data_IF_343479719759
#
_entry.id   IF_343479719759
#
_cell.length_a   1.000
_cell.length_b   1.000
_cell.length_c   1.000
_cell.angle_alpha   90.00
_cell.angle_beta   90.00
_cell.angle_gamma   90.00
#
_symmetry.space_group_name_H-M   'P 1'
#
loop_
_entity.id
_entity.type
_entity.pdbx_description
1 polymer ?
#
# COMPACT_ATOMS: atom_id res chain seq x y z
N UNK A 1 -41.51 -39.64 -22.81
CA UNK A 1 -40.21 -38.60 -23.34
C UNK A 1 -40.07 -37.72 -21.72
N UNK A 2 -39.48 -38.11 -20.79
CA UNK A 2 -39.54 -37.56 -19.67
C UNK A 2 -38.31 -36.66 -19.08
N UNK A 3 -38.02 -35.44 -19.73
CA UNK A 3 -37.03 -34.50 -19.20
C UNK A 3 -37.19 -34.23 -17.71
N UNK A 4 -35.80 -34.83 -17.32
CA UNK A 4 -35.42 -35.02 -15.90
C UNK A 4 -34.85 -33.59 -15.87
N UNK A 5 -35.37 -32.43 -15.59
CA UNK A 5 -34.57 -31.10 -14.54
C UNK A 5 -33.62 -31.41 -13.15
N UNK A 6 -32.42 -31.28 -13.79
CA UNK A 6 -31.30 -31.64 -12.49
C UNK A 6 -31.03 -30.71 -11.55
N UNK A 7 -31.00 -30.70 -10.44
CA UNK A 7 -31.10 -29.20 -9.60
C UNK A 7 -29.36 -28.53 -9.95
N UNK A 8 -29.81 -27.29 -10.08
CA UNK A 8 -29.22 -25.98 -10.00
C UNK A 8 -28.40 -26.14 -9.08
N UNK A 9 -26.63 -26.37 -9.10
CA UNK A 9 -26.10 -25.83 -8.11
C UNK A 9 -25.36 -24.60 -8.02
N UNK A 10 -26.20 -23.46 -7.60
CA UNK A 10 -25.79 -22.32 -7.15
C UNK A 10 -25.21 -22.35 -5.66
N UNK A 11 -24.09 -22.77 -5.62
CA UNK A 11 -23.30 -22.20 -4.34
C UNK A 11 -24.00 -20.97 -4.08
N UNK A 12 -23.85 -20.63 -2.48
CA UNK A 12 -24.32 -19.61 -1.73
C UNK A 12 -22.90 -19.01 -1.51
N UNK A 13 -22.82 -17.96 -2.12
CA UNK A 13 -21.49 -17.03 -1.79
C UNK A 13 -21.73 -16.43 -0.74
N UNK A 14 -20.89 -17.19 0.13
CA UNK A 14 -20.33 -16.68 1.88
C UNK A 14 -20.49 -15.21 1.07
N UNK A 15 -21.50 -14.30 2.10
CA UNK A 15 -21.59 -12.70 2.41
C UNK A 15 -19.73 -13.07 2.89
N UNK A 16 -19.04 -12.51 2.13
CA UNK A 16 -17.72 -11.57 2.81
C UNK A 16 -18.08 -10.49 3.66
N UNK A 17 -18.21 -10.56 4.67
CA UNK A 17 -18.32 -9.47 6.15
C UNK A 17 -17.30 -7.82 5.29
N UNK A 18 -18.32 -7.40 4.80
CA UNK A 18 -17.59 -6.15 4.13
C UNK A 18 -16.40 -5.59 5.10
N UNK A 19 -15.47 -5.74 5.33
CA UNK A 19 -14.93 -4.87 5.97
C UNK A 19 -14.73 -3.61 5.85
N UNK A 20 -15.42 -2.85 7.07
CA UNK A 20 -15.34 -1.26 6.96
C UNK A 20 -14.55 -0.76 7.35
N UNK A 21 -14.11 0.21 6.09
CA UNK A 21 -12.96 1.53 6.74
C UNK A 21 -12.90 1.70 8.21
N UNK A 22 -12.02 1.56 8.70
CA UNK A 22 -11.90 2.29 9.93
C UNK A 22 -11.53 3.84 9.80
N UNK A 23 -12.11 5.03 10.11
CA UNK A 23 -11.41 6.12 10.37
C UNK A 23 -10.41 6.70 11.32
N UNK A 24 -9.22 7.42 11.18
CA UNK A 24 -8.28 7.75 12.36
C UNK A 24 -9.48 8.01 13.77
N UNK A 25 -9.03 7.75 14.81
CA UNK A 25 -9.61 7.79 16.34
C UNK A 25 -9.32 9.02 16.21
N UNK A 26 -10.61 9.72 17.26
CA UNK A 26 -10.69 10.92 17.70
C UNK A 26 -9.41 11.66 19.16
N UNK A 27 -9.35 10.51 19.43
CA UNK A 27 -7.95 10.67 20.35
C UNK A 27 -6.93 10.44 19.95
N UNK A 28 -6.65 10.98 18.16
CA UNK A 28 -5.21 10.69 18.00
C UNK A 28 -4.65 9.41 17.90
N UNK A 29 -3.66 9.45 16.67
CA UNK A 29 -3.22 8.22 16.30
C UNK A 29 -1.54 8.34 16.22
N UNK A 30 -0.68 7.36 16.99
CA UNK A 30 0.53 6.83 16.12
C UNK A 30 0.57 6.95 14.78
N UNK A 31 1.90 7.61 14.12
CA UNK A 31 2.48 7.23 13.04
C UNK A 31 2.42 5.78 11.97
N UNK A 32 2.72 4.81 12.95
CA UNK A 32 2.75 3.04 13.21
C UNK A 32 1.31 2.85 12.99
N UNK A 33 0.66 3.05 13.91
CA UNK A 33 -0.91 2.90 13.96
C UNK A 33 -1.59 3.31 12.81
N UNK A 34 -1.36 4.42 12.19
CA UNK A 34 -2.19 5.00 11.65
C UNK A 34 -1.37 4.30 9.85
N UNK A 35 -0.28 3.71 9.75
CA UNK A 35 0.68 2.91 8.57
C UNK A 35 -0.47 1.73 8.49
N UNK A 36 -0.28 1.10 9.69
CA UNK A 36 -0.76 -0.40 10.02
C UNK A 36 -2.67 -0.01 9.53
N UNK A 37 -2.97 0.78 10.20
CA UNK A 37 -4.83 0.97 9.37
C UNK A 37 -4.58 1.31 7.93
N UNK A 38 -4.20 1.90 7.59
CA UNK A 38 -4.18 2.03 6.25
C UNK A 38 -3.99 0.63 5.23
N UNK A 39 -2.75 -0.11 5.49
CA UNK A 39 -2.48 -1.10 4.87
C UNK A 39 -3.68 -2.27 5.44
N UNK A 40 -4.37 -1.59 6.19
CA UNK A 40 -5.08 -3.67 6.71
C UNK A 40 -6.58 -2.42 6.05
N UNK A 41 -6.68 -1.33 5.39
CA UNK A 41 -7.86 -0.85 4.81
C UNK A 41 -8.46 -2.13 3.40
N UNK A 42 -9.74 -2.05 3.55
CA UNK A 42 -10.26 -3.04 1.61
C UNK A 42 -9.33 -1.66 1.41
N UNK A 43 -9.19 -2.51 -0.11
CA UNK A 43 -8.29 -1.99 -1.58
C UNK A 43 -6.95 -1.46 -1.00
N UNK A 44 -6.66 -1.59 -0.13
CA UNK A 44 -5.02 -1.71 0.15
C UNK A 44 -4.59 -0.11 1.19
N UNK A 45 -3.57 0.43 1.31
CA UNK A 45 -2.92 1.39 1.48
C UNK A 45 -3.31 2.94 0.78
N UNK A 46 -3.54 2.71 -0.37
CA UNK A 46 -3.99 3.49 -1.39
C UNK A 46 -5.44 4.03 -1.14
N UNK A 47 -6.19 3.20 -1.04
CA UNK A 47 -7.82 3.33 -1.05
C UNK A 47 -7.88 3.89 0.73
N UNK A 48 -7.18 3.28 1.61
CA UNK A 48 -7.46 3.90 3.03
C UNK A 48 -6.74 4.91 2.80
N UNK A 49 -5.80 5.63 2.48
CA UNK A 49 -5.40 7.04 2.50
C UNK A 49 -6.14 8.10 1.71
N UNK A 50 -6.61 7.56 0.96
CA UNK A 50 -8.27 8.53 -0.26
C UNK A 50 -8.74 8.77 0.73
N UNK A 51 -9.47 7.61 1.60
CA UNK A 51 -10.64 7.67 2.31
C UNK A 51 -10.25 8.38 3.55
N UNK A 52 -9.21 8.45 4.18
CA UNK A 52 -8.49 9.15 5.63
C UNK A 52 -8.90 10.98 4.98
N UNK A 53 -8.24 10.84 3.73
CA UNK A 53 -8.19 11.97 3.37
C UNK A 53 -9.34 12.66 2.46
N UNK A 54 -10.17 12.56 2.38
CA UNK A 54 -11.70 12.60 1.97
C UNK A 54 -12.86 12.68 3.46
N UNK A 55 -12.32 12.12 4.49
CA UNK A 55 -13.05 12.11 5.83
C UNK A 55 -12.55 13.47 6.63
N UNK A 56 -10.88 13.92 6.23
CA UNK A 56 -10.08 14.95 7.41
C UNK A 56 -10.85 16.04 6.19
N UNK A 57 -11.02 16.26 4.68
CA UNK A 57 -12.04 17.11 4.00
C UNK A 57 -13.53 17.24 4.27
N UNK A 58 -14.08 16.85 4.54
CA UNK A 58 -15.73 16.44 4.55
C UNK A 58 -16.03 15.86 3.44
N UNK A 59 -15.34 15.55 2.58
CA UNK A 59 -15.92 15.19 0.91
C UNK A 59 -16.49 13.86 1.13
N UNK A 60 -17.62 13.79 0.43
CA UNK A 60 -18.29 12.97 0.28
C UNK A 60 -17.47 11.86 -1.06
N UNK A 61 -17.70 10.52 -0.97
CA UNK A 61 -17.08 9.73 -1.77
C UNK A 61 -17.36 9.62 -3.35
N UNK A 62 -18.65 10.56 -3.40
CA UNK A 62 -18.58 10.88 -4.91
C UNK A 62 -17.79 12.01 -5.52
N UNK A 63 -18.25 13.12 -4.46
CA UNK A 63 -16.95 13.95 -5.06
C UNK A 63 -15.58 13.89 -4.70
N UNK A 64 -15.14 13.36 -4.19
CA UNK A 64 -13.92 12.76 -4.23
C UNK A 64 -12.95 11.81 -5.39
N UNK A 65 -14.39 10.99 -6.14
CA UNK A 65 -14.53 10.23 -7.23
C UNK A 65 -14.72 11.34 -8.50
N UNK A 66 -14.95 12.48 -8.20
CA UNK A 66 -15.33 13.52 -9.32
C UNK A 66 -14.06 14.06 -9.20
N UNK A 67 -13.30 14.57 -8.41
CA UNK A 67 -12.15 15.42 -8.26
C UNK A 67 -10.94 14.49 -9.04
N UNK A 68 -10.92 13.25 -8.48
CA UNK A 68 -10.07 11.88 -8.77
C UNK A 68 -10.19 12.09 -10.64
N UNK A 69 -11.25 11.96 -10.92
CA UNK A 69 -11.90 11.85 -12.46
C UNK A 69 -12.40 9.89 -12.69
N UNK A 70 -13.06 9.75 -11.85
CA UNK A 70 -13.58 8.52 -11.87
C UNK A 70 -14.73 8.65 -11.77
N UNK A 71 -15.90 7.23 -11.50
CA UNK A 71 -17.02 7.41 -11.16
C UNK A 71 -16.97 6.73 -9.40
N UNK A 72 -18.22 7.07 -8.88
CA UNK A 72 -18.35 6.76 -7.33
C UNK A 72 -18.41 5.20 -7.58
N UNK A 73 -18.90 4.64 -8.63
CA UNK A 73 -18.89 2.85 -8.70
C UNK A 73 -17.56 2.13 -8.72
N UNK A 74 -16.92 3.03 -9.51
CA UNK A 74 -15.25 2.89 -9.41
C UNK A 74 -14.73 2.54 -8.06
N UNK A 75 -14.57 3.63 -7.61
CA UNK A 75 -14.02 4.26 -5.84
C UNK A 75 -14.81 2.54 -5.37
N UNK A 76 -15.82 2.57 -5.63
CA UNK A 76 -16.38 1.13 -4.86
C UNK A 76 -15.97 0.24 -4.59
N UNK A 77 -15.62 -0.12 -6.10
CA UNK A 77 -14.92 -1.57 -6.60
C UNK A 77 -13.89 -1.14 -6.02
N UNK A 78 -13.01 -0.26 -5.90
CA UNK A 78 -11.41 -0.90 -5.45
C UNK A 78 -12.03 -0.61 -3.87
N UNK A 79 -12.46 -0.01 -3.19
CA UNK A 79 -12.64 -0.06 -1.80
C UNK A 79 -12.96 -1.78 -1.37
N UNK A 80 -14.02 -2.36 -1.61
CA UNK A 80 -14.07 -3.22 -2.12
C UNK A 80 -13.60 -5.06 -2.53
N UNK A 81 -12.87 -4.30 -3.46
CA UNK A 81 -11.79 -5.56 -3.42
C UNK A 81 -12.16 -6.00 -4.81
N UNK A 82 -13.01 -5.63 -5.49
CA UNK A 82 -13.62 -6.17 -6.85
C UNK A 82 -13.04 -6.07 -7.77
N UNK A 83 -12.55 -4.95 -7.75
CA UNK A 83 -11.49 -3.90 -8.55
C UNK A 83 -9.87 -4.63 -7.77
N UNK A 84 -8.97 -5.02 -8.51
CA UNK A 84 -7.54 -4.70 -8.07
C UNK A 84 -6.65 -3.38 -8.01
N UNK A 85 -6.18 -2.88 -7.09
CA UNK A 85 -5.33 -1.06 -7.36
C UNK A 85 -4.16 -1.75 -8.45
N UNK A 86 -3.70 -2.52 -8.56
CA UNK A 86 -2.41 -2.74 -9.59
C UNK A 86 -2.72 -2.28 -11.06
N UNK A 87 -3.88 -2.58 -11.13
CA UNK A 87 -4.40 -2.33 -12.66
C UNK A 87 -5.20 -0.80 -13.14
N UNK A 88 -4.31 -0.07 -12.02
CA UNK A 88 -4.75 1.24 -12.08
C UNK A 88 -4.53 2.20 -13.08
N UNK A 89 -5.17 2.67 -14.10
CA UNK A 89 -4.85 3.13 -15.55
C UNK A 89 -3.65 4.68 -14.93
N UNK A 90 -2.98 5.17 -16.02
CA UNK A 90 -1.83 6.56 -15.85
C UNK A 90 -2.75 7.51 -15.26
N UNK A 91 -3.63 7.83 -15.99
CA UNK A 91 -4.97 9.03 -15.35
C UNK A 91 -5.50 9.16 -13.96
N UNK A 92 -5.93 7.85 -13.57
CA UNK A 92 -6.49 7.41 -12.32
C UNK A 92 -5.13 7.63 -11.09
N UNK A 93 -4.14 7.13 -11.68
CA UNK A 93 -3.33 7.38 -10.28
C UNK A 93 -2.47 8.71 -10.56
N UNK A 94 -2.74 9.83 -11.90
CA UNK A 94 -2.23 11.20 -11.20
C UNK A 94 -3.29 12.24 -10.82
N UNK A 95 -4.60 11.89 -11.31
CA UNK A 95 -6.02 12.05 -10.38
C UNK A 95 -6.06 11.41 -8.61
N UNK A 96 -5.28 10.68 -8.37
CA UNK A 96 -5.54 10.42 -7.14
C UNK A 96 -4.08 11.44 -6.34
N UNK A 97 -3.06 11.48 -7.29
CA UNK A 97 -2.02 11.84 -6.52
C UNK A 97 -2.06 13.17 -6.49
N UNK A 98 -3.10 13.98 -7.20
CA UNK A 98 -3.41 15.76 -7.20
C UNK A 98 -4.27 15.66 -5.80
N UNK A 99 -5.38 14.59 -5.57
CA UNK A 99 -6.50 14.76 -4.70
C UNK A 99 -5.57 14.55 -3.15
N UNK A 100 -4.29 13.58 -2.85
CA UNK A 100 -3.69 13.77 -2.01
C UNK A 100 -2.32 14.50 -2.00
N UNK A 101 -2.29 15.20 -2.93
CA UNK A 101 -0.88 16.17 -2.72
C UNK A 101 -0.14 15.31 -2.99
N UNK A 102 -0.05 14.46 -3.91
CA UNK A 102 1.83 13.74 -3.64
C UNK A 102 1.96 13.22 -4.89
N UNK A 103 3.38 12.51 -5.44
CA UNK A 103 3.73 12.16 -6.69
C UNK A 103 2.87 10.93 -7.21
N UNK A 104 2.94 10.72 -8.45
CA UNK A 104 2.04 9.30 -9.01
C UNK A 104 3.02 8.63 -9.03
N UNK A 105 4.27 8.46 -8.56
CA UNK A 105 5.69 7.18 -8.41
C UNK A 105 4.83 6.33 -6.72
N UNK A 106 4.22 7.39 -5.72
CA UNK A 106 3.75 6.99 -4.49
C UNK A 106 2.90 6.48 -4.86
N UNK A 107 1.71 6.98 -5.20
CA UNK A 107 0.35 6.07 -5.80
C UNK A 107 0.54 4.85 -6.72
N UNK A 108 1.81 4.84 -7.54
CA UNK A 108 2.08 3.56 -8.28
C UNK A 108 2.23 2.34 -7.29
N UNK A 109 3.05 3.27 -6.09
CA UNK A 109 3.86 2.06 -5.37
C UNK A 109 2.66 1.38 -4.42
N UNK A 110 2.13 2.47 -3.91
CA UNK A 110 1.02 2.35 -2.80
C UNK A 110 -0.21 1.11 -3.80
N UNK A 111 -0.42 1.84 -5.22
CA UNK A 111 -1.38 0.71 -5.52
C UNK A 111 -0.73 -0.96 -5.98
N UNK A 112 0.75 -1.28 -5.68
CA UNK A 112 1.29 -2.46 -6.15
C UNK A 112 1.65 -2.13 -7.53
N UNK A 113 1.23 -1.24 -8.17
CA UNK A 113 1.77 -1.23 -10.04
C UNK A 113 3.60 -1.07 -9.92
N UNK A 114 4.53 -0.86 -8.81
CA UNK A 114 5.77 -1.19 -9.09
C UNK A 114 6.27 -2.41 -8.01
N UNK A 115 6.72 -3.45 -8.62
CA UNK A 115 7.44 -4.58 -8.25
C UNK A 115 8.32 -4.40 -7.79
N UNK A 116 9.48 -5.46 -7.17
CA UNK A 116 10.63 -5.65 -7.65
C UNK A 116 10.87 -6.04 -9.09
N UNK A 117 10.47 -7.05 -9.66
CA UNK A 117 10.32 -7.36 -11.27
C UNK A 117 10.93 -5.78 -11.94
N UNK A 118 10.13 -4.37 -11.97
CA UNK A 118 10.42 -3.62 -12.25
C UNK A 118 11.45 -2.91 -12.50
N UNK A 119 12.22 -3.66 -11.61
CA UNK A 119 13.59 -3.18 -11.29
C UNK A 119 15.13 -4.08 -11.85
N UNK A 120 14.27 -5.35 -12.10
CA UNK A 120 15.27 -6.61 -12.26
C UNK A 120 15.76 -6.45 -13.91
N UNK A 121 16.69 -6.63 -14.36
CA UNK A 121 17.57 -7.25 -15.67
C UNK A 121 16.50 -7.83 -16.44
N UNK A 122 16.11 -7.18 -17.79
CA UNK A 122 15.03 -7.63 -18.75
C UNK A 122 15.06 -9.12 -18.78
N UNK A 123 16.39 -9.70 -18.75
CA UNK A 123 16.49 -11.38 -19.09
C UNK A 123 16.59 -12.11 -17.78
N UNK A 124 16.64 -11.98 -16.54
CA UNK A 124 16.02 -12.21 -15.30
C UNK A 124 14.69 -12.52 -14.73
N UNK A 125 14.25 -13.38 -14.56
CA UNK A 125 13.00 -13.48 -13.59
C UNK A 125 13.21 -13.46 -12.45
N UNK A 126 12.12 -12.81 -11.63
CA UNK A 126 12.25 -12.77 -9.94
C UNK A 126 12.35 -13.98 -9.33
N UNK A 127 12.06 -15.20 -9.96
CA UNK A 127 12.50 -16.15 -8.85
C UNK A 127 14.14 -16.36 -9.02
N UNK A 128 14.41 -16.29 -10.34
CA UNK A 128 16.42 -16.47 -10.60
C UNK A 128 16.74 -15.76 -9.83
N UNK A 129 16.20 -14.44 -9.69
CA UNK A 129 17.13 -13.31 -8.69
C UNK A 129 16.85 -13.68 -7.46
N UNK A 130 16.10 -13.82 -6.76
CA UNK A 130 15.42 -14.19 -5.09
C UNK A 130 16.78 -15.09 -4.89
N UNK A 131 16.41 -16.87 -5.84
CA UNK A 131 17.55 -17.77 -5.36
C UNK A 131 18.74 -17.09 -5.60
N UNK A 132 19.27 -16.79 -6.60
CA UNK A 132 20.99 -16.18 -7.34
C UNK A 132 20.89 -14.82 -5.17
N UNK A 133 20.18 -14.12 -5.24
CA UNK A 133 20.45 -13.28 -4.00
C UNK A 133 20.44 -13.97 -2.34
N UNK A 134 19.44 -15.31 -2.29
CA UNK A 134 19.11 -15.97 -1.43
C UNK A 134 20.32 -16.82 -1.01
N UNK A 135 21.19 -17.59 -2.01
CA UNK A 135 22.12 -18.14 -2.21
C UNK A 135 23.66 -17.43 -1.85
N UNK A 136 23.85 -16.17 -2.11
CA UNK A 136 24.45 -15.14 -2.07
C UNK A 136 24.43 -14.60 -0.34
N UNK A 137 23.32 -14.72 0.30
CA UNK A 137 22.78 -13.92 1.44
C UNK A 137 23.65 -15.15 2.41
N UNK A 138 23.31 -16.63 2.30
CA UNK A 138 23.87 -17.72 2.87
C UNK A 138 25.45 -17.55 3.03
N UNK A 139 26.03 -17.41 1.80
CA UNK A 139 27.76 -17.53 1.89
C UNK A 139 28.35 -16.44 2.78
N UNK A 140 27.68 -15.21 3.13
CA UNK A 140 28.18 -14.42 4.23
C UNK A 140 28.93 -14.92 5.60
N UNK A 141 29.89 -15.25 6.16
CA UNK A 141 30.31 -15.06 7.29
C UNK A 141 29.30 -14.78 8.40
N UNK A 142 28.86 -13.62 8.12
CA UNK A 142 27.67 -13.32 9.57
C UNK A 142 26.67 -14.28 9.44
N UNK A 143 26.23 -14.32 8.41
CA UNK A 143 24.80 -15.25 8.41
C UNK A 143 24.77 -16.29 8.48
N UNK A 144 26.02 -16.95 7.77
CA UNK A 144 26.41 -18.36 7.98
C UNK A 144 26.24 -18.82 9.55
N UNK A 145 26.82 -18.44 10.38
CA UNK A 145 26.99 -18.63 11.79
C UNK A 145 25.52 -18.46 12.88
N UNK A 146 24.51 -17.35 12.07
CA UNK A 146 22.85 -16.90 12.47
C UNK A 146 22.14 -18.40 12.36
N UNK A 147 22.26 -18.40 10.48
CA UNK A 147 21.29 -19.32 10.04
C UNK A 147 21.95 -21.04 10.60
N UNK A 148 20.21 -21.64 10.52
CA UNK A 148 20.43 -22.88 11.06
C UNK A 148 20.86 -23.74 9.24
N UNK A 149 21.76 -24.78 9.23
CA UNK A 149 22.41 -25.41 8.01
C UNK A 149 21.49 -25.83 7.74
N UNK A 150 20.25 -26.45 8.02
CA UNK A 150 18.77 -27.23 7.69
C UNK A 150 17.75 -25.84 8.06
N UNK A 151 17.84 -24.95 7.10
CA UNK A 151 16.71 -24.43 6.78
C UNK A 151 15.90 -25.49 5.75
N UNK A 152 14.72 -25.64 6.43
CA UNK A 152 14.18 -26.79 5.46
C UNK A 152 13.56 -25.85 4.28
N UNK A 153 12.70 -26.50 3.26
CA UNK A 153 12.53 -25.86 1.93
C UNK A 153 11.18 -24.58 2.15
N UNK A 154 11.96 -23.32 1.90
CA UNK A 154 11.24 -21.97 2.42
C UNK A 154 10.89 -21.80 1.19
N UNK A 155 9.80 -21.15 1.50
CA UNK A 155 8.76 -20.57 0.40
C UNK A 155 9.26 -19.41 -0.67
N UNK A 156 9.34 -19.10 -1.62
CA UNK A 156 9.89 -17.99 -2.45
C UNK A 156 9.29 -16.83 -2.03
N UNK A 157 7.96 -16.63 -0.95
CA UNK A 157 8.14 -15.43 -0.17
C UNK A 157 8.72 -15.41 1.02
N UNK A 158 8.91 -16.22 1.28
CA UNK A 158 9.84 -15.74 2.71
C UNK A 158 11.05 -15.90 2.51
N UNK A 159 11.80 -16.88 0.92
CA UNK A 159 13.20 -16.55 1.04
C UNK A 159 13.37 -14.95 0.60
N UNK A 160 12.90 -14.26 -0.20
CA UNK A 160 12.14 -12.67 -0.92
C UNK A 160 12.36 -12.24 0.25
N UNK A 161 11.23 -11.78 1.54
CA UNK A 161 11.49 -11.86 2.98
C UNK A 161 12.44 -11.30 3.50
N UNK A 162 13.32 -12.48 3.49
CA UNK A 162 15.13 -12.66 3.80
C UNK A 162 15.99 -11.85 3.50
N UNK A 163 15.41 -11.90 2.33
CA UNK A 163 17.04 -11.49 0.94
C UNK A 163 16.45 -9.72 1.51
N UNK A 164 14.96 -9.26 1.40
CA UNK A 164 15.01 -7.81 1.49
C UNK A 164 15.39 -7.44 2.83
N UNK A 165 15.49 -7.96 4.12
CA UNK A 165 15.50 -7.80 5.00
C UNK A 165 17.65 -7.56 5.42
N UNK A 166 18.03 -8.82 5.00
CA UNK A 166 19.74 -9.13 4.54
C UNK A 166 19.80 -7.48 4.05
N UNK A 167 19.49 -7.60 2.70
CA UNK A 167 19.70 -6.50 1.95
C UNK A 167 19.65 -4.76 2.59
N UNK A 168 18.49 -4.41 3.53
CA UNK A 168 18.67 -3.59 4.10
C UNK A 168 20.16 -3.21 5.04
N UNK A 169 19.80 -4.62 6.21
CA UNK A 169 21.12 -4.71 7.07
C UNK A 169 22.30 -4.53 7.18
N UNK A 170 22.94 -5.52 5.71
CA UNK A 170 23.96 -5.15 5.55
C UNK A 170 24.43 -4.70 4.21
N UNK A 171 24.10 -3.60 3.80
CA UNK A 171 24.30 -2.74 2.70
C UNK A 171 24.77 -3.36 1.39
N UNK A 172 24.72 -4.77 1.53
CA UNK A 172 24.86 -5.12 0.19
C UNK A 172 23.61 -4.83 -1.25
N UNK A 173 23.89 -4.60 -2.15
CA UNK A 173 22.89 -4.83 -3.68
C UNK A 173 23.06 -6.31 -3.99
N UNK A 174 22.18 -6.40 -3.16
CA UNK A 174 21.89 -8.22 -3.81
C UNK A 174 21.17 -8.63 -5.10
N UNK A 175 20.16 -7.38 -5.60
CA UNK A 175 19.43 -7.40 -6.67
C UNK A 175 19.83 -6.49 -7.83
N UNK A 176 21.38 -6.13 -7.17
CA UNK A 176 21.87 -4.90 -8.29
C UNK A 176 20.87 -3.42 -8.18
N UNK A 177 20.27 -3.45 -7.09
CA UNK A 177 19.61 -1.97 -6.94
C UNK A 177 19.57 -1.15 -6.00
N UNK A 178 21.06 -1.24 -5.47
CA UNK A 178 21.28 -0.99 -4.25
C UNK A 178 20.39 -0.27 -3.12
N UNK A 179 19.96 1.00 -4.03
CA UNK A 179 19.54 2.07 -3.17
C UNK A 179 17.90 2.36 -3.56
N UNK A 180 16.93 1.13 -4.01
CA UNK A 180 16.08 0.74 -4.53
C UNK A 180 15.16 0.74 -2.85
N UNK A 181 15.23 -0.38 -2.83
CA UNK A 181 14.19 -0.53 -0.76
C UNK A 181 14.29 0.56 0.02
N UNK A 182 15.28 1.70 -0.05
CA UNK A 182 15.36 3.00 0.68
C UNK A 182 14.73 3.75 -0.36
N UNK A 183 15.12 4.16 -1.47
CA UNK A 183 14.05 5.24 -2.26
C UNK A 183 12.91 4.53 -2.14
N UNK A 184 11.95 3.30 -1.93
CA UNK A 184 10.66 3.15 -1.83
C UNK A 184 10.24 3.40 -0.74
N UNK A 185 10.96 3.22 0.76
CA UNK A 185 10.69 3.33 1.90
C UNK A 185 10.72 4.80 1.89
N UNK A 186 12.03 5.21 1.51
CA UNK A 186 11.86 7.21 1.34
C UNK A 186 10.49 7.66 1.20
N UNK A 187 10.44 7.38 -0.19
CA UNK A 187 8.95 7.91 -0.90
C UNK A 187 7.64 7.50 -0.16
N UNK A 188 7.61 6.33 0.57
CA UNK A 188 6.47 6.38 1.42
C UNK A 188 6.08 6.94 2.56
N UNK A 189 7.76 7.27 3.11
CA UNK A 189 8.02 7.98 4.51
C UNK A 189 7.85 9.88 4.16
N UNK A 190 8.25 10.43 2.94
CA UNK A 190 7.83 11.66 2.80
C UNK A 190 6.28 11.48 2.41
N UNK A 191 5.70 10.79 1.63
CA UNK A 191 4.31 11.18 1.75
C UNK A 191 3.47 11.32 2.79
N UNK A 192 3.88 10.23 3.77
CA UNK A 192 3.15 9.94 5.26
C UNK A 192 3.53 11.39 5.86
N UNK A 193 5.10 11.81 5.75
CA UNK A 193 5.41 13.22 6.41
C UNK A 193 4.79 14.37 6.21
N UNK A 194 4.47 14.47 4.90
CA UNK A 194 3.80 15.50 4.06
C UNK A 194 2.15 15.45 4.74
N UNK A 195 1.83 14.64 4.67
CA UNK A 195 0.00 14.21 5.20
C UNK A 195 0.09 15.06 6.31
N UNK A 196 1.15 14.34 7.28
CA UNK A 196 1.17 14.88 8.45
C UNK A 196 1.47 16.40 9.29
N UNK A 197 2.47 16.87 8.17
CA UNK A 197 2.92 18.59 7.90
C UNK A 197 1.23 19.29 7.83
N UNK A 198 1.11 18.58 6.53
CA UNK A 198 -0.90 19.91 6.62
C UNK A 198 -1.34 19.62 7.35
N UNK A 199 -1.56 18.39 7.90
CA UNK A 199 -2.35 18.11 9.08
C UNK A 199 -2.41 19.02 10.34
N UNK A 200 -1.37 18.91 10.44
CA UNK A 200 -0.37 19.81 11.68
C UNK A 200 -0.77 21.32 11.72
N UNK A 201 -0.41 21.92 10.22
CA UNK A 201 -0.68 23.42 9.73
C UNK A 201 -2.00 23.79 9.64
N UNK A 202 -3.05 22.86 9.24
CA UNK A 202 -4.31 22.77 9.51
C UNK A 202 -5.18 22.95 10.93
N UNK A 203 -4.52 22.34 11.72
CA UNK A 203 -4.83 22.04 13.33
C UNK A 203 -4.18 23.77 13.62
N UNK A 204 -3.42 23.92 13.30
CA UNK A 204 -2.69 25.38 13.73
C UNK A 204 -3.46 26.55 13.88
N UNK A 205 -3.97 26.80 12.23
CA UNK A 205 -4.58 27.45 11.65
C UNK A 205 -6.31 28.02 12.60
N UNK A 206 -6.55 26.77 12.61
CA UNK A 206 -8.20 26.66 13.74
C UNK A 206 -7.78 26.78 15.12
N UNK A 207 -7.12 27.05 16.03
CA UNK A 207 -6.45 27.20 17.01
C UNK A 207 -6.37 28.71 17.24
N UNK A 208 -6.16 29.29 16.22
CA UNK A 208 -5.52 30.87 16.23
C UNK A 208 -7.15 31.21 15.68
N UNK A 209 -7.52 31.01 14.71
CA UNK A 209 -9.05 31.50 14.71
C UNK A 209 -10.23 31.44 15.58
N UNK A 210 -10.16 30.55 16.35
CA UNK A 210 -11.01 30.20 17.46
C UNK A 210 -10.31 31.64 19.07
N UNK A 211 -9.21 31.66 18.69
CA UNK A 211 -8.87 32.59 19.89
C UNK A 211 -8.94 34.39 19.43
N UNK A 212 -9.20 33.96 18.22
CA UNK A 212 -9.06 36.04 17.60
C UNK A 212 -11.04 35.95 18.20
N UNK A 213 -11.72 34.82 18.30
CA UNK A 213 -12.89 34.97 18.04
C UNK A 213 -13.90 35.51 19.89
N UNK A 214 -12.83 35.49 20.82
CA UNK A 214 -13.01 35.70 22.24
C UNK A 214 -12.46 36.78 22.73
N UNK A 215 -12.70 37.69 21.70
CA UNK A 215 -11.48 38.48 22.65
C UNK A 215 -12.71 40.07 21.97
N UNK A 216 -13.88 39.98 21.16
CA UNK A 216 -15.01 41.36 21.37
C UNK A 216 -16.19 41.28 22.13
#
# INVERSE_FOLDING_TARGET
MQLISGPSVYGRRRSAKSLEFKPAPAGGESKTERVDRLYKSPGGPVIGWLLDEAYKRGDTLGAMAAEIGVTYGYINQLRTGIRSTEHLSQEVCEGMARYLGTCNAVIKLLAGRIVLRDFLWPNESEEVAVERAFRQMKEDPKIRQVIPHDLGPLSHEAKKALVLIYGESSTQDLFRTRELPNILFWLQRAAIAHDENEFAALKGHRDTSDRSNIGQ
#
